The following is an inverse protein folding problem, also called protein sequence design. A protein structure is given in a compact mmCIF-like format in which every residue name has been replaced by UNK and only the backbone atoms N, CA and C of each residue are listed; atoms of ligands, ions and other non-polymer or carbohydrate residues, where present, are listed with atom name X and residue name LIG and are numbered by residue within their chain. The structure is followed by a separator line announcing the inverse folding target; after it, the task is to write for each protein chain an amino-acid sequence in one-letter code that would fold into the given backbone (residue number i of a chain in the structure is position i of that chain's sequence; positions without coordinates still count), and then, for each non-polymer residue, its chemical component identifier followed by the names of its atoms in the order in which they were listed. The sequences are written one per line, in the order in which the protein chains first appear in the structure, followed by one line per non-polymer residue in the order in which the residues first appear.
data_IF_921215166834
#
_entry.id   IF_921215166834
#
_cell.length_a   1.000
_cell.length_b   1.000
_cell.length_c   1.000
_cell.angle_alpha   90.00
_cell.angle_beta   90.00
_cell.angle_gamma   90.00
#
_symmetry.space_group_name_H-M   'P 1'
#
loop_
_entity.id
_entity.type
_entity.pdbx_description
1 polymer ?
#
# COMPACT_ATOMS: atom_id res chain seq x y z
N UNK A 1 -11.48 2.27 -14.83
CA UNK A 1 -11.41 3.22 -13.31
C UNK A 1 -10.85 2.18 -12.33
N UNK A 2 -10.13 3.18 -11.67
CA UNK A 2 -9.71 2.88 -10.61
C UNK A 2 -10.06 2.14 -9.06
N UNK A 3 -9.98 1.18 -8.58
CA UNK A 3 -10.87 0.64 -7.73
C UNK A 3 -10.39 1.08 -6.35
N UNK A 4 -10.61 1.24 -5.25
CA UNK A 4 -10.27 1.58 -3.91
C UNK A 4 -11.26 0.94 -2.90
N UNK A 5 -10.11 -0.03 -2.22
CA UNK A 5 -10.44 -0.95 -1.38
C UNK A 5 -9.75 -0.49 -0.09
N UNK A 6 -10.80 -0.03 1.25
CA UNK A 6 -10.26 0.43 2.46
C UNK A 6 -10.24 -1.14 3.03
N UNK A 7 -8.82 -1.65 3.60
CA UNK A 7 -9.01 -2.81 4.77
C UNK A 7 -8.73 -2.36 6.22
N UNK A 8 -10.23 -2.28 6.67
CA UNK A 8 -10.10 -1.40 8.20
C UNK A 8 -10.13 -2.95 9.37
N UNK A 9 -8.57 -2.69 9.89
CA UNK A 9 -8.02 -3.89 10.75
C UNK A 9 -8.89 -3.30 12.45
N UNK A 10 -8.84 -4.37 13.29
CA UNK A 10 -9.12 -4.10 14.07
C UNK A 10 -7.73 -3.56 15.48
N UNK A 11 -6.88 -3.28 14.65
CA UNK A 11 -5.50 -3.67 15.39
C UNK A 11 -5.51 -1.72 15.93
N UNK A 12 -4.52 -1.29 16.27
CA UNK A 12 -4.48 -0.20 16.46
C UNK A 12 -2.81 -0.17 16.60
N UNK A 13 -2.06 -0.77 16.29
CA UNK A 13 -0.54 -1.23 16.12
C UNK A 13 -0.13 -0.69 14.89
N UNK A 14 0.94 0.14 14.31
CA UNK A 14 1.49 0.41 13.12
C UNK A 14 2.18 -1.48 12.72
N UNK A 15 3.12 -1.86 13.30
CA UNK A 15 3.27 -3.11 13.46
C UNK A 15 1.97 -4.10 12.72
N UNK A 16 1.01 -4.36 13.02
CA UNK A 16 -0.23 -4.84 12.30
C UNK A 16 -0.60 -4.23 11.27
N UNK A 17 -0.36 -3.68 10.82
CA UNK A 17 -0.94 -2.70 9.54
C UNK A 17 0.29 -2.95 8.40
N UNK A 18 1.44 -3.16 8.97
CA UNK A 18 2.61 -3.42 8.08
C UNK A 18 2.87 -4.89 7.37
N UNK A 19 2.66 -5.82 9.15
CA UNK A 19 2.00 -6.97 8.95
C UNK A 19 1.41 -7.52 7.86
N UNK A 20 0.33 -6.74 7.96
CA UNK A 20 -1.03 -6.59 6.86
C UNK A 20 -0.39 -6.18 5.60
N UNK A 21 0.41 -5.31 5.36
CA UNK A 21 0.61 -4.75 3.98
C UNK A 21 1.27 -5.84 3.36
N UNK A 22 2.91 -6.77 4.32
CA UNK A 22 3.60 -7.30 3.31
C UNK A 22 2.58 -8.92 3.22
N UNK A 23 1.24 -9.20 3.86
CA UNK A 23 0.81 -10.45 3.39
C UNK A 23 -0.39 -10.23 2.19
N UNK A 24 -0.60 -8.74 2.16
CA UNK A 24 -1.05 -8.71 0.51
C UNK A 24 -0.56 -7.90 -0.46
N UNK A 25 0.45 -7.81 0.01
CA UNK A 25 1.51 -7.40 -1.61
C UNK A 25 1.96 -8.46 -1.39
N UNK A 26 2.47 -10.02 -0.84
CA UNK A 26 2.79 -11.52 -1.05
C UNK A 26 1.46 -12.09 -2.12
N UNK A 27 0.01 -11.52 -1.61
CA UNK A 27 -1.26 -12.25 -2.00
C UNK A 27 -1.14 -12.01 -3.21
N UNK A 28 -1.17 -10.19 -3.90
CA UNK A 28 -1.57 -9.64 -5.02
C UNK A 28 -0.59 -10.31 -5.82
N UNK A 29 0.91 -9.94 -5.78
CA UNK A 29 1.61 -10.40 -6.32
C UNK A 29 1.74 -11.83 -6.76
N UNK A 30 1.63 -13.11 -6.02
CA UNK A 30 1.12 -14.06 -6.29
C UNK A 30 0.03 -14.50 -7.39
N UNK A 31 -0.92 -13.31 -7.98
CA UNK A 31 -1.96 -13.27 -8.43
C UNK A 31 -1.52 -12.57 -10.41
N UNK A 32 -0.22 -12.64 -9.82
CA UNK A 32 0.42 -11.86 -11.25
C UNK A 32 0.53 -10.25 -11.32
N UNK A 33 -0.17 -9.84 -10.37
CA UNK A 33 -0.13 -8.29 -10.30
C UNK A 33 1.03 -7.31 -9.64
N UNK A 34 1.19 -6.62 -10.43
CA UNK A 34 2.79 -5.61 -9.66
C UNK A 34 1.89 -4.74 -8.80
N UNK A 35 2.74 -4.36 -7.76
CA UNK A 35 2.57 -3.76 -6.99
C UNK A 35 3.69 -2.32 -6.06
N UNK A 36 3.07 -1.48 -6.24
CA UNK A 36 3.72 -0.32 -5.40
C UNK A 36 3.20 0.03 -4.30
N UNK A 37 3.86 0.08 -3.43
CA UNK A 37 3.80 0.15 -1.96
C UNK A 37 4.27 1.79 -1.43
N UNK A 38 3.39 2.83 -0.81
CA UNK A 38 4.20 3.93 -0.74
C UNK A 38 3.96 4.05 0.35
N UNK A 39 4.93 4.99 1.07
CA UNK A 39 5.27 5.03 2.73
C UNK A 39 5.52 7.06 2.54
N UNK A 40 5.92 7.08 3.74
CA UNK A 40 5.93 9.01 3.93
C UNK A 40 7.90 8.98 4.33
N UNK A 41 8.02 8.10 4.24
CA UNK A 41 10.04 8.18 4.52
C UNK A 41 11.21 7.20 4.49
N UNK A 42 12.00 7.46 3.82
CA UNK A 42 13.12 6.58 3.28
C UNK A 42 13.47 5.38 4.49
N UNK A 43 13.53 5.98 6.08
CA UNK A 43 13.61 5.09 6.55
C UNK A 43 12.37 3.86 6.92
N UNK A 44 11.22 4.83 6.54
CA UNK A 44 9.50 3.45 7.03
C UNK A 44 9.85 2.18 5.38
N UNK A 45 10.53 3.14 4.03
CA UNK A 45 10.78 2.38 3.47
C UNK A 45 12.19 0.82 3.06
N UNK A 46 13.09 1.30 4.10
CA UNK A 46 14.10 0.16 4.46
C UNK A 46 13.22 -0.59 5.29
N UNK A 47 12.92 0.03 6.03
CA UNK A 47 12.22 -0.89 7.01
C UNK A 47 11.08 -2.44 6.43
N UNK A 48 10.13 -1.83 5.98
CA UNK A 48 9.71 -2.69 4.58
C UNK A 48 10.09 -3.66 3.93
N UNK A 49 11.01 -2.97 3.12
CA UNK A 49 11.74 -4.09 2.26
C UNK A 49 12.58 -4.87 3.45
N UNK A 50 13.23 -4.66 4.81
CA UNK A 50 13.24 -5.79 5.71
C UNK A 50 12.16 -6.71 5.93
N UNK A 51 11.09 -6.08 6.36
CA UNK A 51 10.29 -6.48 6.85
C UNK A 51 9.72 -7.48 5.69
N UNK A 52 9.33 -7.12 4.34
CA UNK A 52 8.98 -8.56 3.35
C UNK A 52 9.87 -9.63 2.76
N UNK A 53 11.32 -9.20 3.60
CA UNK A 53 11.57 -10.47 3.75
C UNK A 53 11.12 -11.70 4.76
N UNK A 54 11.02 -11.02 5.73
CA UNK A 54 11.05 -11.66 7.33
C UNK A 54 10.02 -12.21 7.95
N UNK A 55 8.85 -11.23 7.46
CA UNK A 55 7.26 -11.53 7.97
C UNK A 55 6.74 -12.77 8.24
N UNK A 56 7.13 -13.71 7.24
CA UNK A 56 7.04 -15.00 7.61
C UNK A 56 8.46 -15.50 6.36
N UNK A 57 8.50 -17.07 7.58
CA UNK A 57 9.91 -17.58 7.19
C UNK A 57 9.62 -18.48 5.64
N UNK A 58 8.17 -18.88 4.96
CA UNK A 58 8.43 -19.25 4.07
C UNK A 58 8.07 -18.44 2.58
N UNK A 59 8.01 -16.83 2.79
CA UNK A 59 7.44 -15.79 2.13
C UNK A 59 8.53 -15.23 1.16
N UNK A 60 8.45 -15.49 -0.17
CA UNK A 60 9.23 -14.85 -1.39
C UNK A 60 8.66 -14.19 -2.09
N UNK A 61 9.01 -12.58 -1.89
CA UNK A 61 8.32 -11.25 -2.72
C UNK A 61 9.60 -11.02 -3.08
N UNK A 62 9.58 -11.14 -4.52
CA UNK A 62 10.80 -10.16 -5.01
C UNK A 62 10.01 -8.79 -5.06
N UNK A 63 11.26 -7.69 -4.25
CA UNK A 63 10.84 -6.89 -3.91
C UNK A 63 12.50 -5.90 -4.20
N UNK A 64 11.75 -4.62 -4.20
CA UNK A 64 12.96 -3.39 -4.31
C UNK A 64 12.54 -1.59 -3.64
N UNK A 65 13.49 -0.83 -3.43
CA UNK A 65 12.78 0.34 -3.59
C UNK A 65 12.99 0.96 -4.28
N UNK A 66 11.94 1.77 -5.39
CA UNK A 66 12.45 2.40 -6.55
C UNK A 66 13.73 2.79 -6.54
N UNK A 67 14.92 2.84 -7.76
CA UNK A 67 16.17 3.09 -8.01
C UNK A 67 16.61 3.25 -9.12
N UNK A 68 15.53 2.98 -10.21
CA UNK A 68 15.82 3.68 -11.73
C UNK A 68 16.12 2.51 -12.34
N UNK A 69 16.36 1.22 -11.40
CA UNK A 69 16.79 0.00 -12.11
C UNK A 69 16.01 -0.71 -12.77
N UNK A 70 16.08 -2.26 -13.11
CA UNK A 70 15.28 -3.17 -13.38
C UNK A 70 13.53 -2.97 -12.30
N UNK A 71 12.47 -2.95 -13.18
CA UNK A 71 11.71 -2.84 -12.15
C UNK A 71 11.47 -4.59 -11.56
N UNK A 72 10.94 -4.50 -10.26
CA UNK A 72 10.38 -5.40 -9.65
C UNK A 72 8.52 -6.03 -9.32
N UNK A 73 8.60 -6.78 -9.22
CA UNK A 73 7.41 -7.49 -9.11
C UNK A 73 6.51 -6.27 -8.09
N UNK A 74 7.30 -6.16 -6.88
CA UNK A 74 6.41 -5.52 -6.03
C UNK A 74 7.83 -4.15 -6.10
N UNK A 75 7.26 -3.01 -5.46
CA UNK A 75 8.22 -1.50 -5.43
C UNK A 75 7.82 -0.71 -4.38
N UNK A 76 8.77 -0.29 -3.77
CA UNK A 76 8.72 0.32 -2.67
C UNK A 76 8.80 1.80 -2.86
N UNK A 77 7.78 2.85 -2.87
CA UNK A 77 8.30 3.95 -2.84
C UNK A 77 8.12 5.01 -1.75
N UNK A 78 9.25 6.43 -1.17
CA UNK A 78 8.48 6.84 -0.38
C UNK A 78 8.47 8.31 -0.41
N UNK A 79 8.66 8.22 -1.71
CA UNK A 79 8.44 9.96 -2.53
C UNK A 79 7.02 9.98 -3.89
N UNK A 80 7.04 10.75 -5.01
CA UNK A 80 5.82 10.88 -5.71
C UNK A 80 6.14 9.86 -6.70
N UNK A 81 7.45 9.05 -7.08
CA UNK A 81 7.69 8.03 -7.93
C UNK A 81 7.09 6.79 -7.62
N UNK A 82 6.33 6.37 -9.06
CA UNK A 82 5.61 5.15 -8.81
C UNK A 82 6.03 4.27 -9.93
N UNK A 83 7.33 4.62 -10.83
CA UNK A 83 7.73 3.66 -11.68
C UNK A 83 6.76 3.18 -13.17
N UNK A 84 6.78 2.47 -13.28
CA UNK A 84 5.96 2.04 -14.41
C UNK A 84 4.56 0.65 -14.08
N UNK A 85 4.30 1.07 -12.56
CA UNK A 85 2.99 0.57 -12.20
C UNK A 85 1.71 0.62 -12.37
N UNK A 86 1.13 0.08 -12.82
CA UNK A 86 0.00 0.04 -12.73
C UNK A 86 -0.81 -0.86 -12.40
N UNK A 87 -1.15 -1.76 -11.51
CA UNK A 87 -1.78 -3.12 -10.91
C UNK A 87 -2.08 -2.80 -10.06
N UNK A 88 -1.63 -2.36 -8.71
CA UNK A 88 -1.98 -2.66 -6.93
C UNK A 88 -1.02 -1.05 -6.73
N UNK A 89 -1.74 -0.03 -6.16
CA UNK A 89 -1.40 1.02 -5.12
C UNK A 89 -1.51 0.23 -3.88
N UNK A 90 -0.33 0.03 -2.76
CA UNK A 90 -0.94 -0.33 -1.45
C UNK A 90 -0.79 0.88 -0.67
N UNK A 91 -1.38 2.25 -0.64
CA UNK A 91 -0.93 3.08 0.20
C UNK A 91 -0.74 2.94 2.15
N UNK A 92 0.29 2.79 2.11
CA UNK A 92 0.65 3.16 3.91
C UNK A 92 1.06 4.71 4.15
N UNK A 93 1.12 5.66 2.96
CA UNK A 93 1.42 7.18 3.69
C UNK A 93 0.36 7.39 3.77
N UNK A 94 0.63 8.97 4.85
CA UNK A 94 -0.82 10.02 5.27
C UNK A 94 -1.17 10.50 4.16
N UNK A 95 -0.44 10.79 3.00
CA UNK A 95 -1.10 11.33 1.72
C UNK A 95 -1.93 10.26 0.39
N UNK A 96 -2.15 11.01 -0.29
CA UNK A 96 -2.45 10.19 -1.48
C UNK A 96 -1.53 10.09 -2.76
N UNK A 97 -0.81 9.48 -2.90
CA UNK A 97 0.02 9.59 -4.23
C UNK A 97 -0.55 10.42 -5.62
N UNK A 98 0.16 11.50 -6.15
CA UNK A 98 -0.43 12.18 -7.23
C UNK A 98 -0.62 10.95 -8.59
N UNK A 99 -0.33 9.87 -8.59
CA UNK A 99 -0.06 8.72 -9.35
C UNK A 99 -1.12 8.22 -9.16
N UNK A 100 -1.59 8.11 -8.51
CA UNK A 100 -3.20 7.06 -7.66
C UNK A 100 -3.78 6.87 -8.62
N UNK A 101 -4.57 8.02 -9.98
CA UNK A 101 -5.52 7.22 -10.81
C UNK A 101 -4.89 6.78 -11.93
N UNK A 102 -3.77 6.35 -11.93
CA UNK A 102 -3.28 5.11 -13.35
C UNK A 102 -3.48 3.99 -12.64
N UNK A 103 -3.46 3.57 -11.48
CA UNK A 103 -3.71 2.18 -11.25
C UNK A 103 -4.72 1.68 -11.16
N UNK A 104 -4.84 0.34 -11.53
CA UNK A 104 -6.22 -0.52 -11.27
C UNK A 104 -7.08 -0.74 -10.55
N UNK A 105 -5.87 -0.84 -9.31
CA UNK A 105 -6.57 -0.60 -7.82
C UNK A 105 -5.63 0.14 -6.85
N UNK A 106 -6.64 0.84 -6.14
CA UNK A 106 -5.84 1.16 -4.40
C UNK A 106 -6.29 0.65 -3.09
N UNK A 107 -5.27 0.01 -2.23
CA UNK A 107 -5.56 -0.55 -1.23
C UNK A 107 -4.95 0.58 -0.39
N UNK A 108 -6.18 0.91 0.69
CA UNK A 108 -5.99 1.68 1.68
C UNK A 108 -6.05 1.18 2.83
N UNK A 109 -5.00 0.70 4.16
CA UNK A 109 -5.01 0.20 5.13
C UNK A 109 -4.89 0.99 6.48
N UNK A 110 -6.05 0.70 7.00
CA UNK A 110 -6.39 1.35 8.19
C UNK A 110 -6.72 0.84 9.62
N UNK A 111 -5.83 1.26 10.50
CA UNK A 111 -5.98 0.30 11.76
C UNK A 111 -6.57 1.75 12.77
N UNK A 112 -7.41 0.80 14.01
CA UNK A 112 -8.50 1.58 14.93
C UNK A 112 -7.06 2.73 16.11
N UNK A 113 -6.23 3.21 15.51
CA UNK A 113 -5.16 4.61 16.15
C UNK A 113 -5.74 5.79 15.23
N UNK A 114 -5.92 6.88 16.90
CA UNK A 114 -6.74 8.10 16.62
C UNK A 114 -6.38 8.84 15.29
N UNK A 115 -5.34 8.59 14.86
CA UNK A 115 -4.62 9.88 14.36
C UNK A 115 -4.75 9.36 12.65
N UNK A 116 -4.26 7.76 12.62
CA UNK A 116 -4.79 7.08 11.26
C UNK A 116 -5.70 7.04 10.62
N UNK A 117 -7.07 7.00 11.73
CA UNK A 117 -8.47 7.11 11.67
C UNK A 117 -8.75 8.61 10.70
N UNK A 118 -8.27 9.41 11.38
CA UNK A 118 -8.93 10.53 10.73
C UNK A 118 -7.86 10.89 9.43
N UNK A 119 -6.64 10.43 9.10
CA UNK A 119 -6.20 11.13 7.99
C UNK A 119 -6.74 10.40 7.12
N UNK A 120 -7.31 8.74 7.28
CA UNK A 120 -8.23 7.38 6.04
C UNK A 120 -9.50 8.30 6.04
N UNK A 121 -9.90 8.63 6.74
CA UNK A 121 -11.24 9.61 6.86
C UNK A 121 -11.20 10.96 5.34
N UNK A 122 -9.92 11.58 5.46
CA UNK A 122 -9.65 12.51 4.45
C UNK A 122 -9.34 11.98 3.13
N UNK A 123 -9.05 11.12 3.25
CA UNK A 123 -8.35 9.90 2.31
C UNK A 123 -9.68 9.34 1.36
N UNK A 124 -10.46 8.89 2.51
CA UNK A 124 -12.08 8.17 1.84
C UNK A 124 -12.82 9.07 1.50
N UNK A 125 -12.85 10.75 1.99
CA UNK A 125 -13.80 11.73 1.53
C UNK A 125 -13.03 12.17 -0.17
N UNK A 126 -12.16 12.36 -0.17
CA UNK A 126 -10.98 12.34 -1.20
C UNK A 126 -12.11 11.79 -2.45
N UNK A 127 -11.80 10.25 -2.12
CA UNK A 127 -12.03 9.03 -3.63
C UNK A 127 -13.54 9.37 -3.53
N UNK A 128 -14.29 9.67 -2.31
CA UNK A 128 -15.51 9.57 -2.94
C UNK A 128 -16.36 10.81 -3.19
N UNK A 129 -16.24 11.94 -3.17
CA UNK A 129 -16.34 12.94 -3.83
C UNK A 129 -15.83 13.60 -5.35
N UNK A 130 -14.82 12.57 -5.74
CA UNK A 130 -14.52 12.31 -6.76
C UNK A 130 -15.20 11.47 -7.64
N UNK A 131 -16.15 10.19 -7.16
CA UNK A 131 -16.35 9.12 -7.70
C UNK A 131 -15.60 8.45 -7.73
N UNK A 132 -14.84 7.53 -7.28
CA UNK A 132 -14.24 6.38 -7.02
C UNK A 132 -15.27 5.23 -6.79
N UNK A 133 -14.97 3.89 -7.16
CA UNK A 133 -16.01 2.82 -6.42
C UNK A 133 -14.57 2.48 -5.74
N UNK A 134 -15.61 2.63 -4.26
CA UNK A 134 -15.06 2.45 -2.61
C UNK A 134 -15.87 1.25 -2.46
N UNK A 135 -14.85 0.00 -1.90
CA UNK A 135 -15.47 -1.15 -1.21
C UNK A 135 -14.44 -0.93 0.25
N UNK A 136 -15.30 -1.41 1.24
CA UNK A 136 -14.80 -1.06 2.78
C UNK A 136 -14.89 -2.75 3.33
N UNK A 137 -13.91 -3.14 3.34
CA UNK A 137 -13.69 -4.46 4.01
C UNK A 137 -12.99 -4.72 5.05
N UNK A 138 -14.36 -5.06 6.38
CA UNK A 138 -13.57 -5.14 7.72
C UNK A 138 -13.07 -6.00 8.02
N UNK A 139 -11.68 -6.20 8.98
CA UNK A 139 -11.32 -7.70 8.92
C UNK A 139 -11.58 -7.96 10.34
#
# INVERSE_FOLDING_TARGET
MTKVDFYVLPETTSEARWLFACKLAEKVQRMGMRVLIAVDTEADARQLDELLWTFKPESFVPHQLINGGKPAPVEITFNEQSGDHQGLLLNLSNTIPSSFSRFERVSEVVIQEPQMLATSRERYSFYKSRGYPIETRKL
#
